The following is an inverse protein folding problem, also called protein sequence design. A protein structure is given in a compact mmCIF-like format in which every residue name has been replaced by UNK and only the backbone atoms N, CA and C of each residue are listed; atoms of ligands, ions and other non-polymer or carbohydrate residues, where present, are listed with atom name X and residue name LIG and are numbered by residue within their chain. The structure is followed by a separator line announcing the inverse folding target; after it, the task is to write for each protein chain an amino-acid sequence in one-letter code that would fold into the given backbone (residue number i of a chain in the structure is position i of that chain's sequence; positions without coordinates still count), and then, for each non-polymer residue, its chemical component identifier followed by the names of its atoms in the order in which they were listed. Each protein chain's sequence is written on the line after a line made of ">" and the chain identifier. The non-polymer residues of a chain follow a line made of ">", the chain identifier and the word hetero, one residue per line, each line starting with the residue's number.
data_IF_461345879517
#
_entry.id   IF_461345879517
#
_cell.length_a   1.000
_cell.length_b   1.000
_cell.length_c   1.000
_cell.angle_alpha   90.00
_cell.angle_beta   90.00
_cell.angle_gamma   90.00
#
_symmetry.space_group_name_H-M   'P 1'
#
loop_
_entity.id
_entity.type
_entity.pdbx_description
1 polymer ?
#
# COMPACT_ATOMS: atom_id res chain seq x y z
N UNK A 1 2.20 -5.51 -14.90
CA UNK A 1 1.68 -4.94 -14.18
C UNK A 1 0.23 -3.97 -14.42
N UNK A 2 -0.75 -4.59 -15.19
CA UNK A 2 -1.41 -4.16 -16.15
C UNK A 2 -2.47 -2.53 -15.67
N UNK A 3 -2.39 -3.01 -14.45
CA UNK A 3 -3.55 -2.24 -13.51
C UNK A 3 -2.87 -0.80 -13.37
N UNK A 4 -1.27 -0.91 -12.55
CA UNK A 4 -0.39 0.02 -12.40
C UNK A 4 -0.18 0.81 -13.49
N UNK A 5 0.44 0.36 -14.46
CA UNK A 5 1.00 0.43 -15.74
C UNK A 5 -0.20 1.26 -16.28
N UNK A 6 -1.54 1.03 -16.23
CA UNK A 6 -2.70 1.90 -16.58
C UNK A 6 -2.73 2.85 -16.44
N UNK A 7 -2.82 3.13 -14.75
CA UNK A 7 -2.77 4.08 -14.08
C UNK A 7 -1.52 5.11 -14.31
N UNK A 8 -0.54 4.48 -14.56
CA UNK A 8 0.72 5.86 -15.21
C UNK A 8 0.65 6.28 -16.65
N UNK A 9 0.13 5.17 -17.28
CA UNK A 9 -0.56 5.89 -18.64
C UNK A 9 -1.29 7.12 -18.73
N UNK A 10 -2.22 7.06 -17.44
CA UNK A 10 -3.22 7.97 -17.68
C UNK A 10 -2.95 9.39 -17.26
N UNK A 11 -2.08 9.14 -15.53
CA UNK A 11 -1.75 9.93 -14.84
C UNK A 11 -0.43 10.68 -14.56
N UNK A 12 0.35 10.39 -14.07
CA UNK A 12 1.41 11.21 -13.13
C UNK A 12 2.76 9.93 -12.66
N UNK A 13 3.51 9.64 -13.12
CA UNK A 13 4.54 9.05 -12.62
C UNK A 13 5.77 9.83 -12.73
N UNK A 14 5.87 9.26 -10.53
CA UNK A 14 7.43 10.20 -10.39
C UNK A 14 8.52 9.04 -10.61
N UNK A 15 9.60 9.38 -11.07
CA UNK A 15 10.59 8.51 -11.55
C UNK A 15 11.46 8.78 -10.77
N UNK A 16 11.24 9.44 -9.62
CA UNK A 16 12.27 9.90 -8.29
C UNK A 16 11.22 10.21 -7.33
N UNK A 17 11.09 9.50 -6.47
CA UNK A 17 10.28 9.11 -5.24
C UNK A 17 11.17 8.70 -4.28
N UNK A 18 11.68 9.56 -3.13
CA UNK A 18 12.31 9.03 -2.18
C UNK A 18 11.85 8.68 -0.53
N UNK A 19 12.33 7.41 -0.40
CA UNK A 19 11.71 7.51 0.82
C UNK A 19 13.01 7.77 2.03
N UNK A 20 12.48 8.58 3.30
CA UNK A 20 13.17 8.26 4.64
C UNK A 20 13.94 7.25 4.99
N UNK A 21 13.34 5.99 5.33
CA UNK A 21 14.00 5.12 5.80
C UNK A 21 13.75 3.84 4.63
N UNK A 22 14.31 2.66 4.26
CA UNK A 22 14.81 1.51 3.79
C UNK A 22 13.80 0.24 4.81
N UNK A 23 12.77 0.47 5.43
CA UNK A 23 12.51 -0.15 6.10
C UNK A 23 10.97 0.06 6.56
N UNK A 24 9.86 -0.98 6.66
CA UNK A 24 8.53 -0.56 6.51
C UNK A 24 7.81 0.22 7.78
N UNK A 25 8.16 0.04 8.95
CA UNK A 25 7.61 0.99 10.03
C UNK A 25 8.15 2.66 9.80
N UNK A 26 9.36 2.75 10.00
CA UNK A 26 9.83 3.67 9.55
C UNK A 26 9.21 4.59 8.33
N UNK A 27 9.38 4.11 7.42
CA UNK A 27 8.60 4.47 6.30
C UNK A 27 7.01 4.88 6.32
N UNK A 28 6.60 3.58 7.07
CA UNK A 28 4.63 4.06 7.20
C UNK A 28 4.16 5.47 8.02
N UNK A 29 5.30 5.46 9.46
CA UNK A 29 5.33 6.63 10.03
C UNK A 29 5.19 7.85 9.13
N UNK A 30 6.53 8.00 8.57
CA UNK A 30 7.20 9.12 7.72
C UNK A 30 5.61 9.54 6.69
N UNK A 31 5.35 8.50 6.03
CA UNK A 31 4.27 8.97 4.99
C UNK A 31 2.87 8.97 5.23
N UNK A 32 2.43 8.55 6.62
CA UNK A 32 1.07 9.24 7.35
C UNK A 32 1.45 10.47 8.55
N UNK A 33 2.40 10.68 8.96
CA UNK A 33 2.84 11.81 9.99
C UNK A 33 3.27 12.68 8.86
N UNK A 34 3.74 13.02 7.31
CA UNK A 34 4.93 13.79 6.58
C UNK A 34 6.12 14.12 7.31
N UNK A 35 6.55 13.42 8.41
CA UNK A 35 7.39 13.95 9.32
C UNK A 35 9.06 12.85 9.17
N UNK A 36 10.00 13.38 8.84
CA UNK A 36 11.38 12.32 8.86
C UNK A 36 11.10 11.24 10.21
N UNK A 37 11.47 10.05 9.88
CA UNK A 37 11.72 8.98 11.60
C UNK A 37 12.29 10.09 12.42
N UNK A 38 13.37 10.00 12.71
CA UNK A 38 13.93 11.11 13.37
C UNK A 38 13.43 12.01 14.31
N UNK A 39 13.02 12.87 13.16
CA UNK A 39 11.41 13.76 14.08
C UNK A 39 10.39 13.48 14.54
N UNK A 40 10.13 12.49 14.27
CA UNK A 40 8.68 12.00 14.66
C UNK A 40 9.18 10.36 15.51
N UNK A 41 10.46 10.46 15.95
CA UNK A 41 10.59 9.05 17.06
C UNK A 41 10.23 7.90 16.91
N UNK A 42 9.93 7.80 15.34
CA UNK A 42 9.78 6.40 14.89
C UNK A 42 11.19 5.98 13.91
N UNK A 43 12.30 6.15 14.48
CA UNK A 43 13.45 5.75 13.75
C UNK A 43 13.72 4.10 13.29
N UNK A 44 13.96 3.74 14.96
CA UNK A 44 13.70 2.32 15.16
C UNK A 44 12.79 1.52 14.20
N UNK A 45 12.57 0.33 13.52
CA UNK A 45 11.81 -0.47 13.29
C UNK A 45 11.34 -0.91 14.57
N UNK A 46 9.93 -1.35 14.29
CA UNK A 46 8.82 -1.25 15.45
C UNK A 46 8.50 -0.47 16.50
N UNK A 47 9.46 1.11 16.05
CA UNK A 47 9.50 2.26 17.09
C UNK A 47 7.99 2.97 17.11
N UNK A 48 7.48 3.45 18.18
CA UNK A 48 6.30 4.53 18.34
C UNK A 48 6.65 5.95 17.76
N UNK A 49 5.66 6.10 17.39
CA UNK A 49 5.93 7.83 17.33
C UNK A 49 5.60 8.72 18.48
N UNK A 50 6.51 9.77 18.53
CA UNK A 50 6.32 10.38 19.99
C UNK A 50 4.92 10.76 20.35
N UNK A 51 4.50 11.35 21.65
CA UNK A 51 3.76 11.74 22.32
C UNK A 51 3.58 12.90 21.01
N UNK A 52 1.77 13.51 20.79
CA UNK A 52 1.69 14.80 20.38
C UNK A 52 1.83 14.59 18.99
N UNK A 53 2.59 14.03 18.40
CA UNK A 53 2.71 13.37 16.93
C UNK A 53 1.20 13.28 16.08
N UNK A 54 0.61 14.53 14.92
CA UNK A 54 -0.35 14.29 14.32
C UNK A 54 -0.24 13.75 13.15
N UNK A 55 -0.95 12.44 13.03
CA UNK A 55 -0.82 12.16 11.48
C UNK A 55 -2.00 12.71 10.60
N UNK A 56 -1.88 13.07 9.39
CA UNK A 56 -2.82 12.50 7.86
C UNK A 56 -4.51 12.53 8.58
N UNK A 57 -4.54 11.19 9.35
CA UNK A 57 -5.75 11.07 10.32
C UNK A 57 -6.91 12.07 10.65
N UNK A 58 -6.00 12.47 11.53
CA UNK A 58 -6.14 13.32 12.40
C UNK A 58 -6.55 14.97 11.78
N UNK A 59 -5.36 15.34 10.39
CA UNK A 59 -6.03 16.22 9.82
C UNK A 59 -7.03 16.34 8.85
N UNK A 60 -7.17 15.28 7.87
CA UNK A 60 -8.29 14.82 7.53
C UNK A 60 -9.49 14.89 8.34
N UNK A 61 -9.69 14.20 9.04
CA UNK A 61 -10.68 13.94 10.49
C UNK A 61 -11.40 15.47 10.39
N UNK A 62 -10.40 16.16 11.00
CA UNK A 62 -10.53 17.85 11.13
C UNK A 62 -11.68 18.23 10.10
N UNK A 63 -11.46 17.99 8.69
CA UNK A 63 -11.57 17.70 7.47
C UNK A 63 -13.07 17.42 7.07
N UNK A 64 -14.05 16.42 8.18
CA UNK A 64 -14.62 15.73 7.60
C UNK A 64 -14.48 14.22 6.74
N UNK A 65 -13.37 14.48 6.78
CA UNK A 65 -13.28 13.24 5.99
C UNK A 65 -13.32 11.57 6.52
N UNK A 66 -13.86 10.73 6.21
CA UNK A 66 -13.41 8.92 6.67
C UNK A 66 -12.25 8.41 6.70
N UNK A 67 -11.39 8.49 7.55
CA UNK A 67 -9.98 8.05 7.46
C UNK A 67 -9.72 6.59 7.59
N UNK A 68 -9.36 5.73 7.00
CA UNK A 68 -9.50 4.23 6.66
C UNK A 68 -8.46 3.63 6.45
N UNK A 69 -7.87 2.71 6.96
CA UNK A 69 -6.58 1.72 6.44
C UNK A 69 -7.44 0.37 6.52
N UNK A 70 -6.55 -0.63 5.21
CA UNK A 70 -7.27 -1.70 4.80
C UNK A 70 -5.70 -2.99 5.11
N UNK A 71 -5.53 -3.89 5.31
CA UNK A 71 -4.45 -4.57 5.26
C UNK A 71 -3.52 -3.96 6.06
N UNK A 72 -2.28 -4.03 5.54
CA UNK A 72 -0.69 -4.10 6.75
C UNK A 72 -0.98 -2.33 7.64
N UNK A 73 -0.63 -2.56 8.65
CA UNK A 73 -0.98 -1.71 9.75
C UNK A 73 0.62 -1.10 10.05
N UNK A 74 1.71 -1.91 11.06
CA UNK A 74 3.05 -1.46 11.46
C UNK A 74 3.41 -0.13 11.67
N UNK A 75 2.08 0.32 12.22
CA UNK A 75 2.47 1.98 12.79
C UNK A 75 2.03 1.46 14.31
N UNK A 76 2.43 2.59 14.97
CA UNK A 76 2.08 2.60 16.60
C UNK A 76 2.30 4.09 17.17
N UNK A 77 2.13 5.26 18.70
CA UNK A 77 0.72 4.11 18.99
C UNK A 77 -0.65 4.73 18.19
N UNK A 78 -1.95 3.78 18.68
CA UNK A 78 -2.78 3.76 18.20
C UNK A 78 -3.76 5.52 18.21
N UNK A 79 -3.55 5.73 18.94
CA UNK A 79 -4.08 7.49 19.00
C UNK A 79 -3.64 8.28 17.90
N UNK A 80 -2.18 8.22 17.82
CA UNK A 80 -1.84 9.03 16.89
C UNK A 80 -1.97 8.52 15.24
N UNK A 81 -2.64 7.51 15.26
CA UNK A 81 -3.30 6.82 13.87
C UNK A 81 -4.39 6.30 14.19
N UNK A 82 -5.43 7.17 14.63
CA UNK A 82 -7.07 6.38 15.02
C UNK A 82 -7.12 6.47 13.54
N UNK A 83 -7.00 5.72 12.59
CA UNK A 83 -7.52 4.76 12.14
C UNK A 83 -9.33 4.07 11.71
N UNK A 84 -10.06 4.31 10.72
CA UNK A 84 -10.90 3.15 10.91
C UNK A 84 -10.35 2.14 9.79
N UNK A 85 -10.05 1.25 11.18
CA UNK A 85 -9.27 -0.15 10.73
C UNK A 85 -10.18 -1.14 10.16
N UNK A 86 -9.99 -1.81 8.87
CA UNK A 86 -10.65 -3.43 8.22
C UNK A 86 -9.84 -4.27 9.30
N UNK A 87 -11.08 -5.36 9.60
CA UNK A 87 -10.31 -6.58 10.67
C UNK A 87 -9.52 -7.49 9.90
N UNK A 88 -8.97 -7.29 8.88
CA UNK A 88 -8.06 -7.85 8.37
C UNK A 88 -6.29 -7.21 7.59
N UNK A 89 -5.79 -8.66 8.35
CA UNK A 89 -4.38 -8.12 8.30
C UNK A 89 -3.60 -8.14 6.81
N UNK A 90 -2.90 -8.04 6.89
CA UNK A 90 -1.54 -8.21 5.85
C UNK A 90 -2.37 -7.67 4.51
N UNK A 91 -3.35 -7.77 3.95
CA UNK A 91 -4.10 -7.64 2.30
C UNK A 91 -5.19 -6.54 2.62
N UNK A 92 -5.30 -5.78 1.83
CA UNK A 92 -7.00 -5.08 1.90
C UNK A 92 -8.00 -6.58 1.82
N UNK A 93 -8.86 -5.70 2.40
CA UNK A 93 -9.91 -6.53 2.78
C UNK A 93 -11.20 -5.66 1.87
N UNK A 94 -11.42 -6.48 0.59
CA UNK A 94 -11.83 -5.60 -0.14
C UNK A 94 -13.62 -5.23 -0.05
N UNK A 95 -14.08 -6.52 0.77
CA UNK A 95 -15.41 -6.62 1.08
C UNK A 95 -15.45 -5.50 2.21
N UNK A 96 -14.28 -4.91 2.95
CA UNK A 96 -14.78 -3.55 3.91
C UNK A 96 -14.37 -2.09 3.05
N UNK A 97 -13.59 -2.62 2.03
CA UNK A 97 -13.18 -1.31 0.94
C UNK A 97 -14.11 -1.32 0.15
N UNK A 98 -14.67 -1.75 -0.22
CA UNK A 98 -16.58 -1.81 -1.11
C UNK A 98 -17.71 -1.13 -0.06
N UNK A 99 -17.68 -1.91 1.54
CA UNK A 99 -18.27 -1.05 2.21
C UNK A 99 -18.22 0.36 2.38
N UNK A 100 -17.03 0.75 2.96
CA UNK A 100 -16.56 1.99 2.86
C UNK A 100 -16.55 2.98 1.78
N UNK A 101 -16.89 2.37 0.72
CA UNK A 101 -17.09 3.43 -0.91
C UNK A 101 -18.51 3.52 -0.71
N UNK A 102 -19.25 2.46 -0.57
CA UNK A 102 -20.49 2.55 -0.86
C UNK A 102 -21.33 3.37 0.42
N UNK A 103 -21.05 3.43 1.64
CA UNK A 103 -21.12 3.95 2.42
C UNK A 103 -21.11 6.09 2.62
N UNK A 104 -19.94 5.87 2.03
CA UNK A 104 -18.87 7.57 1.40
C UNK A 104 -20.44 7.88 0.04
N UNK A 105 -20.31 7.21 -0.88
CA UNK A 105 -20.79 7.50 -2.31
C UNK A 105 -22.84 8.11 -1.40
N UNK A 106 -23.26 7.44 -0.54
CA UNK A 106 -24.56 7.27 0.04
C UNK A 106 -24.60 8.16 0.99
N UNK A 107 -23.73 8.31 1.19
CA UNK A 107 -23.59 9.67 2.22
C UNK A 107 -23.05 11.29 2.01
N UNK A 108 -22.61 10.91 0.88
CA UNK A 108 -21.83 12.21 0.32
C UNK A 108 -20.52 12.54 1.38
N UNK A 109 -20.42 11.67 2.00
CA UNK A 109 -19.02 11.68 2.76
C UNK A 109 -17.63 12.00 2.30
N UNK A 110 -16.96 12.37 2.23
CA UNK A 110 -15.27 12.16 1.54
C UNK A 110 -14.67 11.09 2.25
N UNK A 111 -13.93 10.36 1.82
CA UNK A 111 -13.37 9.48 2.55
C UNK A 111 -11.23 9.19 1.78
N UNK A 112 -10.47 9.02 2.82
CA UNK A 112 -9.10 8.68 2.40
C UNK A 112 -8.81 7.48 3.07
N UNK A 113 -8.65 6.49 1.81
CA UNK A 113 -8.45 5.14 1.94
C UNK A 113 -7.00 4.78 1.73
N UNK A 114 -6.22 3.95 2.86
CA UNK A 114 -5.03 3.37 2.51
C UNK A 114 -5.13 1.91 2.47
N UNK A 115 -5.18 1.12 1.52
CA UNK A 115 -4.98 -0.33 0.55
C UNK A 115 -3.79 -0.59 1.15
N UNK A 116 -3.62 -0.91 1.53
CA UNK A 116 -1.51 -1.40 2.37
C UNK A 116 -1.63 -2.82 2.09
N UNK A 117 -1.16 -3.74 0.82
CA UNK A 117 -0.53 -4.61 0.57
C UNK A 117 0.34 -5.14 1.06
N UNK A 118 0.30 -6.53 2.03
CA UNK A 118 1.81 -6.88 2.29
C UNK A 118 2.95 -7.56 1.31
N UNK A 119 2.14 -7.10 -0.04
CA UNK A 119 3.66 -8.11 -1.01
C UNK A 119 3.61 -6.78 -1.93
N UNK A 120 5.21 -7.54 -2.40
CA UNK A 120 5.45 -8.80 -2.52
C UNK A 120 6.51 -9.02 -1.61
N UNK A 121 6.18 -9.08 -0.12
CA UNK A 121 6.98 -9.50 1.14
C UNK A 121 7.18 -10.77 1.75
N UNK A 122 8.18 -11.22 1.38
CA UNK A 122 8.62 -12.57 1.94
C UNK A 122 7.64 -13.15 3.16
N UNK A 123 6.74 -14.08 3.24
CA UNK A 123 7.20 -15.52 1.71
C UNK A 123 6.40 -15.09 0.61
N UNK A 124 6.93 -15.48 -0.05
CA UNK A 124 6.07 -15.71 -1.85
C UNK A 124 5.39 -16.87 -1.76
N UNK A 125 3.91 -16.61 -1.93
CA UNK A 125 3.52 -17.91 -1.76
C UNK A 125 1.98 -17.50 -2.23
N UNK A 126 1.77 -16.10 -3.01
CA UNK A 126 0.76 -15.26 -3.63
C UNK A 126 1.00 -15.65 -5.21
N UNK A 127 -0.01 -15.63 -5.79
CA UNK A 127 0.05 -15.81 -7.51
C UNK A 127 0.21 -16.46 -8.09
N UNK A 128 0.77 -16.83 -9.35
CA UNK A 128 0.63 -17.72 -10.15
C UNK A 128 2.13 -17.61 -10.70
N UNK A 129 3.16 -18.65 -9.92
CA UNK A 129 4.33 -18.82 -10.97
C UNK A 129 4.09 -19.48 -11.80
N UNK A 130 3.32 -19.99 -12.70
CA UNK A 130 3.61 -20.69 -13.94
C UNK A 130 3.57 -19.54 -15.25
N UNK A 131 2.92 -18.19 -14.67
CA UNK A 131 3.68 -17.28 -15.96
C UNK A 131 4.90 -16.90 -15.98
N UNK A 132 5.86 -17.03 -14.90
CA UNK A 132 6.92 -16.80 -14.58
C UNK A 132 8.08 -18.10 -14.37
N UNK A 133 8.52 -18.76 -15.77
CA UNK A 133 9.48 -19.99 -15.48
C UNK A 133 10.73 -19.89 -15.14
N UNK A 134 11.23 -20.32 -14.02
CA UNK A 134 12.60 -20.23 -13.71
C UNK A 134 13.52 -19.98 -14.79
N UNK A 135 13.33 -20.61 -15.69
CA UNK A 135 14.28 -20.90 -16.60
C UNK A 135 14.07 -19.26 -17.91
N UNK A 136 13.41 -18.72 -17.63
CA UNK A 136 12.75 -17.54 -18.27
C UNK A 136 13.01 -16.34 -17.53
N UNK A 137 13.29 -16.46 -16.13
CA UNK A 137 13.30 -14.80 -15.69
C UNK A 137 14.70 -14.42 -16.09
N UNK A 138 14.08 -12.81 -15.87
CA UNK A 138 15.78 -11.88 -16.52
C UNK A 138 16.09 -11.95 -14.77
N UNK A 139 17.10 -12.57 -14.29
CA UNK A 139 17.65 -11.93 -12.56
C UNK A 139 18.17 -10.23 -12.93
N UNK A 140 18.07 -9.20 -12.06
CA UNK A 140 19.17 -8.10 -11.99
C UNK A 140 20.87 -8.81 -11.56
N UNK A 141 21.36 -7.84 -12.30
CA UNK A 141 22.68 -8.28 -12.47
C UNK A 141 23.58 -8.31 -11.36
N UNK A 142 23.20 -7.93 -10.11
CA UNK A 142 23.33 -8.18 -8.86
C UNK A 142 23.26 -9.24 -8.26
N UNK A 143 22.16 -9.98 -8.58
CA UNK A 143 21.39 -11.11 -8.12
C UNK A 143 22.68 -12.37 -8.59
N UNK A 144 22.85 -13.43 -7.55
CA UNK A 144 23.48 -14.52 -7.86
C UNK A 144 22.72 -15.31 -8.87
N UNK A 145 22.66 -15.80 -9.65
CA UNK A 145 22.16 -16.98 -10.70
C UNK A 145 22.47 -17.98 -10.28
N UNK A 146 21.64 -18.68 -9.53
CA UNK A 146 21.57 -20.10 -9.10
C UNK A 146 20.16 -21.01 -9.22
N UNK A 147 19.26 -21.79 -9.72
CA UNK A 147 18.13 -22.43 -9.65
C UNK A 147 17.67 -21.58 -8.52
N UNK A 148 18.15 -22.03 -7.66
CA UNK A 148 16.91 -21.72 -6.25
C UNK A 148 16.57 -20.45 -6.23
N UNK A 149 17.68 -19.24 -6.79
CA UNK A 149 17.12 -18.12 -6.65
C UNK A 149 16.57 -17.56 -8.10
N UNK A 150 16.78 -18.14 -9.33
CA UNK A 150 15.63 -18.48 -10.16
C UNK A 150 14.21 -18.80 -9.83
N UNK A 151 14.05 -20.19 -9.30
CA UNK A 151 12.64 -20.50 -8.46
C UNK A 151 12.03 -19.04 -7.42
N UNK A 152 13.03 -18.86 -6.57
CA UNK A 152 12.43 -17.67 -5.77
C UNK A 152 12.13 -16.54 -6.03
N UNK A 153 12.79 -15.75 -7.52
CA UNK A 153 12.42 -14.72 -8.26
C UNK A 153 11.23 -14.79 -9.18
N UNK A 154 10.72 -15.86 -9.77
CA UNK A 154 9.86 -16.59 -10.03
C UNK A 154 8.59 -16.36 -9.51
N UNK A 155 8.74 -16.59 -7.62
CA UNK A 155 7.90 -16.35 -6.29
C UNK A 155 7.69 -15.10 -6.69
N UNK A 156 8.39 -14.17 -6.08
CA UNK A 156 8.66 -12.49 -6.17
C UNK A 156 7.47 -11.97 -7.45
N UNK A 157 8.01 -12.69 -8.52
CA UNK A 157 7.46 -11.80 -9.49
C UNK A 157 5.80 -12.21 -9.76
N UNK A 158 5.84 -13.40 -9.36
CA UNK A 158 3.89 -13.51 -9.12
C UNK A 158 3.17 -12.96 -8.11
N UNK A 159 3.89 -12.74 -6.91
CA UNK A 159 3.30 -11.54 -6.10
C UNK A 159 3.09 -10.13 -6.27
N UNK A 160 4.08 -9.56 -7.16
CA UNK A 160 3.94 -8.67 -7.81
C UNK A 160 3.05 -8.49 -8.82
N UNK A 161 2.70 -9.74 -9.79
CA UNK A 161 1.34 -9.91 -10.72
C UNK A 161 0.06 -9.57 -9.17
N UNK A 162 -0.10 -10.67 -8.24
CA UNK A 162 -0.94 -10.59 -7.39
C UNK A 162 -1.17 -8.81 -6.46
N UNK A 163 0.06 -8.48 -6.69
CA UNK A 163 -0.30 -6.66 -5.73
C UNK A 163 -1.15 -6.20 -7.28
N UNK A 164 -0.61 -6.47 -8.45
CA UNK A 164 -1.42 -5.58 -9.10
C UNK A 164 -2.91 -5.93 -9.47
N UNK A 165 -3.25 -7.16 -9.21
CA UNK A 165 -4.57 -7.75 -9.34
C UNK A 165 -5.50 -6.87 -8.22
N UNK A 166 -4.92 -7.13 -6.85
CA UNK A 166 -5.26 -6.48 -5.71
C UNK A 166 -5.81 -4.68 -6.21
N UNK A 167 -4.47 -3.88 -7.23
CA UNK A 167 -4.67 -2.40 -7.40
C UNK A 167 -6.20 -2.78 -8.21
N UNK A 168 -6.31 -3.42 -9.70
CA UNK A 168 -7.14 -3.57 -10.42
C UNK A 168 -8.53 -3.80 -9.69
N UNK A 169 -9.13 -4.63 -8.53
CA UNK A 169 -10.29 -4.85 -7.49
C UNK A 169 -10.36 -3.58 -7.40
N UNK A 170 -9.23 -2.84 -6.34
CA UNK A 170 -9.96 -1.56 -5.97
C UNK A 170 -10.62 0.14 -6.83
N UNK A 171 -9.89 -0.34 -8.07
CA UNK A 171 -10.18 0.64 -9.05
C UNK A 171 -11.69 0.19 -9.78
N UNK A 172 -11.80 -1.31 -9.87
CA UNK A 172 -13.33 -1.89 -10.62
C UNK A 172 -14.14 -1.25 -8.99
N UNK A 173 -13.95 -1.20 -7.76
CA UNK A 173 -14.99 -1.13 -6.22
C UNK A 173 -15.08 0.45 -6.66
N UNK A 174 -14.07 1.54 -6.70
CA UNK A 174 -14.96 3.13 -7.15
C UNK A 174 -15.43 3.23 -8.53
N UNK A 175 -15.12 2.29 -9.40
CA UNK A 175 -15.65 2.32 -10.70
C UNK A 175 -17.34 1.95 -10.34
N UNK A 176 -17.50 0.93 -9.64
CA UNK A 176 -18.95 0.23 -9.21
C UNK A 176 -19.46 1.62 -8.51
N UNK A 177 -19.18 1.83 -7.87
CA UNK A 177 -19.56 2.94 -6.92
C UNK A 177 -19.48 4.34 -7.44
N UNK A 178 -19.09 4.37 -8.36
CA UNK A 178 -19.61 5.80 -8.91
C UNK A 178 -18.55 6.70 -8.47
N UNK A 179 -17.46 6.50 -7.92
CA UNK A 179 -16.56 7.53 -7.59
C UNK A 179 -15.14 7.70 -7.90
N UNK A 180 -14.50 6.89 -9.56
CA UNK A 180 -13.85 7.28 -10.05
C UNK A 180 -13.27 8.80 -10.42
N UNK A 181 -14.86 9.05 -10.93
CA UNK A 181 -13.94 10.70 -11.69
C UNK A 181 -13.67 11.90 -10.74
N UNK A 182 -14.29 11.20 -9.18
CA UNK A 182 -13.83 12.23 -7.72
C UNK A 182 -13.07 12.04 -6.89
N UNK A 183 -12.38 11.04 -7.34
CA UNK A 183 -11.31 10.08 -6.20
C UNK A 183 -9.88 10.03 -7.32
N UNK A 184 -8.60 10.95 -6.48
CA UNK A 184 -7.33 10.97 -6.43
C UNK A 184 -6.84 9.46 -6.14
N UNK A 185 -6.50 8.71 -7.19
CA UNK A 185 -5.57 7.28 -6.84
C UNK A 185 -4.31 7.39 -7.10
N UNK A 186 -3.69 7.07 -6.10
CA UNK A 186 -2.06 7.35 -5.68
C UNK A 186 -1.36 5.64 -4.97
N UNK A 187 -0.47 5.04 -6.13
CA UNK A 187 0.31 3.75 -5.66
C UNK A 187 1.75 4.21 -5.77
N UNK A 188 1.73 3.65 -4.27
CA UNK A 188 3.25 3.57 -3.84
C UNK A 188 3.90 2.68 -3.39
N UNK A 189 4.98 2.33 -4.15
CA UNK A 189 5.89 1.10 -3.31
C UNK A 189 6.46 1.64 -1.77
N UNK A 190 6.37 1.52 -1.21
CA UNK A 190 7.33 1.37 0.41
C UNK A 190 8.83 1.60 0.25
N UNK A 191 9.71 0.77 -0.51
CA UNK A 191 10.83 0.11 -0.50
C UNK A 191 11.15 0.09 -2.02
N UNK A 192 10.70 0.79 -3.14
CA UNK A 192 10.86 0.72 -4.49
C UNK A 192 10.58 -0.48 -5.23
#
# INVERSE_FOLDING_TARGET
>A
TPNIDHLGAEGMRFDRCFQAASMCSPTRHNIYTGLDPVNSGAYPNHAFAKEGTKSIVLYLGDLGYRVALSGKVHIKPKETFPFEYSGKANNPDMEAVDTLMSESAASDTPFCLFACSNEPHTPWNKGDTSIYPPEKVVLPPYIVDTPKVREDFSAYLAEITYYDSQVGEILALLDKNGLSENTLVMVVSEQG
#
